data_IF_099789303691
#
_entry.id   IF_099789303691
#
_cell.length_a   1.000
_cell.length_b   1.000
_cell.length_c   1.000
_cell.angle_alpha   90.00
_cell.angle_beta   90.00
_cell.angle_gamma   90.00
#
_symmetry.space_group_name_H-M   'P 1'
#
loop_
_entity.id
_entity.type
_entity.pdbx_description
1 polymer ?
#
# COMPACT_ATOMS: atom_id res chain seq x y z
N UNK A 1 -9.38 9.49 11.40
CA UNK A 1 -10.06 9.11 12.64
C UNK A 1 -10.20 7.30 12.30
N UNK A 2 -10.69 6.37 13.50
CA UNK A 2 -10.40 5.12 13.51
C UNK A 2 -11.58 4.84 12.36
N UNK A 3 -12.69 5.21 12.21
CA UNK A 3 -13.59 4.81 11.08
C UNK A 3 -13.13 5.44 9.51
N UNK A 4 -12.39 5.98 9.35
CA UNK A 4 -11.36 5.93 8.19
C UNK A 4 -10.42 4.78 7.75
N UNK A 5 -10.56 4.09 8.68
CA UNK A 5 -9.53 2.75 8.69
C UNK A 5 -10.12 1.90 8.10
N UNK A 6 -11.56 1.44 7.94
CA UNK A 6 -12.34 0.97 7.85
C UNK A 6 -11.79 0.01 6.01
N UNK A 7 -11.81 -1.34 6.15
CA UNK A 7 -11.64 -2.04 5.09
C UNK A 7 -12.61 -2.29 3.96
N UNK A 8 -13.49 -1.65 4.32
CA UNK A 8 -14.90 -1.90 3.29
C UNK A 8 -15.66 -3.33 3.98
N UNK A 9 -16.94 -3.20 3.93
CA UNK A 9 -18.03 -4.20 4.66
C UNK A 9 -18.18 -5.35 3.61
N UNK A 10 -18.27 -5.04 2.03
CA UNK A 10 -18.01 -6.03 1.32
C UNK A 10 -16.80 -6.73 0.62
N UNK A 11 -16.54 -7.24 -0.24
CA UNK A 11 -15.44 -7.60 -1.13
C UNK A 11 -15.64 -6.57 -2.19
N UNK A 12 -16.22 -6.16 -3.01
CA UNK A 12 -16.08 -5.17 -3.72
C UNK A 12 -16.01 -3.62 -3.11
N UNK A 13 -16.61 -3.56 -1.74
CA UNK A 13 -15.80 -2.04 -1.11
C UNK A 13 -14.44 -2.26 -0.78
N UNK A 14 -14.24 -3.32 0.10
CA UNK A 14 -12.42 -3.76 -0.23
C UNK A 14 -11.57 -3.96 -1.46
N UNK A 15 -12.44 -4.16 -2.96
CA UNK A 15 -11.43 -4.19 -3.72
C UNK A 15 -10.75 -2.90 -4.49
N UNK A 16 -12.28 -1.98 -3.94
CA UNK A 16 -12.19 -0.33 -4.01
C UNK A 16 -11.75 0.47 -3.38
N UNK A 17 -11.82 0.27 -2.20
CA UNK A 17 -10.20 0.80 -1.18
C UNK A 17 -8.92 0.52 -1.58
N UNK A 18 -8.36 -0.99 -1.69
CA UNK A 18 -7.28 -1.61 -2.14
C UNK A 18 -6.82 -0.59 -3.81
N UNK A 19 -7.64 -0.49 -5.11
CA UNK A 19 -7.72 -0.29 -5.99
C UNK A 19 -7.10 1.57 -5.77
N UNK A 20 -8.12 2.45 -4.92
CA UNK A 20 -7.87 3.45 -4.54
C UNK A 20 -6.22 4.09 -3.86
N UNK A 21 -6.29 2.68 -3.00
CA UNK A 21 -4.55 2.95 -2.19
C UNK A 21 -3.61 2.95 -3.68
N UNK A 22 -3.72 1.67 -4.24
CA UNK A 22 -3.05 1.76 -5.58
C UNK A 22 -2.51 2.47 -6.42
N UNK A 23 -3.61 3.63 -6.75
CA UNK A 23 -3.94 4.65 -7.70
C UNK A 23 -3.62 5.74 -7.08
N UNK A 24 -3.19 5.79 -5.57
CA UNK A 24 -3.08 6.75 -4.78
C UNK A 24 -4.20 8.31 -4.94
N UNK A 25 -5.48 7.22 -4.89
CA UNK A 25 -6.75 8.17 -4.69
C UNK A 25 -7.58 8.14 -3.49
N UNK A 26 -6.56 7.28 -2.23
CA UNK A 26 -7.68 6.85 -1.32
C UNK A 26 -7.60 8.23 -0.33
N UNK A 27 -8.23 7.97 0.37
CA UNK A 27 -7.98 8.73 1.96
C UNK A 27 -6.54 8.90 2.68
N UNK A 28 -5.80 9.95 3.12
CA UNK A 28 -4.75 9.81 3.51
C UNK A 28 -4.63 8.78 4.51
N UNK A 29 -5.71 8.54 5.66
CA UNK A 29 -5.66 7.65 6.74
C UNK A 29 -5.58 6.36 6.14
N UNK A 30 -5.90 5.87 4.89
CA UNK A 30 -6.36 4.91 4.03
C UNK A 30 -4.54 4.52 3.75
N UNK A 31 -4.15 5.50 3.32
CA UNK A 31 -2.55 5.26 1.98
C UNK A 31 -1.66 5.07 3.45
N UNK A 32 -1.77 6.36 4.50
CA UNK A 32 -1.31 5.63 5.62
C UNK A 32 -0.49 4.71 6.51
N UNK A 33 -1.71 3.66 6.27
CA UNK A 33 -2.11 2.31 7.28
C UNK A 33 -0.89 1.80 6.40
N UNK A 34 -1.38 1.05 5.23
CA UNK A 34 -0.67 0.92 4.37
C UNK A 34 0.78 0.88 4.08
N UNK A 35 1.32 2.07 4.01
CA UNK A 35 2.66 2.71 3.99
C UNK A 35 3.21 2.03 5.09
N UNK A 36 2.27 2.45 6.41
CA UNK A 36 3.36 2.03 7.96
C UNK A 36 3.21 0.09 7.59
N UNK A 37 2.72 -0.06 7.00
CA UNK A 37 2.11 -1.92 6.88
C UNK A 37 3.58 -2.53 5.82
N UNK A 38 3.40 -1.69 5.06
CA UNK A 38 4.56 -1.93 3.98
C UNK A 38 6.31 -1.45 4.48
N UNK A 39 6.42 -0.18 4.90
CA UNK A 39 7.46 0.20 5.64
C UNK A 39 7.99 -1.58 6.90
N UNK A 40 7.40 -1.91 7.36
CA UNK A 40 7.50 -2.66 8.41
C UNK A 40 7.59 -4.01 7.78
N UNK A 41 7.47 -4.17 6.51
CA UNK A 41 7.48 -5.59 5.75
C UNK A 41 9.33 -5.32 4.69
N UNK A 42 9.26 -4.10 4.27
CA UNK A 42 10.58 -3.26 3.92
C UNK A 42 11.44 -3.75 5.40
N UNK A 43 11.40 -3.13 6.02
CA UNK A 43 12.89 -3.57 7.46
C UNK A 43 12.61 -4.89 7.77
N UNK A 44 11.91 -5.74 7.90
CA UNK A 44 11.81 -6.93 7.45
C UNK A 44 12.91 -7.24 7.22
N UNK A 45 12.39 -7.50 5.55
CA UNK A 45 13.77 -8.06 4.14
C UNK A 45 14.53 -7.14 4.56
N UNK A 46 14.88 -5.92 4.91
CA UNK A 46 16.25 -5.68 4.96
C UNK A 46 16.83 -5.73 6.32
N UNK A 47 16.24 -6.54 7.13
CA UNK A 47 16.80 -7.10 8.25
C UNK A 47 17.80 -6.04 9.56
N UNK A 48 16.43 -4.99 9.25
CA UNK A 48 17.08 -3.86 10.26
C UNK A 48 18.24 -2.97 9.66
N UNK A 49 18.57 -3.02 8.58
CA UNK A 49 19.47 -2.22 8.03
C UNK A 49 19.00 -1.14 8.06
N UNK A 50 18.03 -0.85 7.45
CA UNK A 50 17.04 0.24 7.25
C UNK A 50 16.46 1.04 8.34
N UNK A 51 16.49 2.27 8.52
CA UNK A 51 15.55 3.18 9.61
C UNK A 51 14.08 2.39 9.08
N UNK A 52 12.94 2.81 10.28
CA UNK A 52 11.69 2.90 9.18
C UNK A 52 11.34 3.90 8.66
N UNK A 53 12.06 4.75 9.08
CA UNK A 53 11.65 6.31 8.02
C UNK A 53 12.07 5.66 6.88
N UNK A 54 13.30 5.46 6.53
CA UNK A 54 13.61 4.95 4.91
C UNK A 54 12.91 3.81 4.57
N UNK A 55 12.27 3.26 5.10
CA UNK A 55 11.26 1.99 4.81
C UNK A 55 10.07 2.69 4.63
N UNK A 56 9.28 3.70 5.61
CA UNK A 56 8.51 4.21 4.77
C UNK A 56 8.90 5.43 3.58
N UNK A 57 9.56 5.73 3.46
CA UNK A 57 9.95 6.84 1.93
C UNK A 57 9.88 5.71 0.57
N UNK A 58 10.82 4.14 0.74
CA UNK A 58 10.33 3.78 0.14
C UNK A 58 8.81 3.37 -0.60
N UNK A 59 8.16 2.95 0.50
CA UNK A 59 6.99 2.52 0.39
C UNK A 59 6.14 3.62 -0.32
N UNK A 60 6.68 4.84 0.09
CA UNK A 60 5.83 5.82 -0.22
C UNK A 60 5.94 6.29 -1.89
N UNK A 61 7.25 6.00 -2.33
CA UNK A 61 8.19 6.45 -3.39
C UNK A 61 6.96 5.01 -4.31
N UNK A 62 6.98 3.73 -3.90
CA UNK A 62 6.25 2.80 -4.56
C UNK A 62 4.58 2.98 -5.07
N UNK A 63 3.97 4.07 -4.07
CA UNK A 63 2.68 4.35 -4.27
C UNK A 63 2.75 5.79 -5.17
N UNK A 64 3.22 6.07 -4.92
CA UNK A 64 3.49 7.56 -5.38
C UNK A 64 3.82 7.54 -7.17
N UNK A 65 4.80 7.26 -7.07
CA UNK A 65 5.16 6.71 -8.70
C UNK A 65 4.06 5.78 -9.78
N UNK A 66 3.02 5.30 -8.74
CA UNK A 66 2.55 4.34 -9.80
C UNK A 66 2.82 2.78 -9.76
N UNK A 67 4.47 2.96 -9.29
CA UNK A 67 5.18 1.62 -9.67
C UNK A 67 4.28 0.19 -9.24
N UNK A 68 3.37 0.23 -7.31
CA UNK A 68 2.98 -0.68 -6.71
C UNK A 68 1.72 -1.15 -7.78
N UNK A 69 0.85 0.00 -8.54
CA UNK A 69 -0.10 -0.54 -9.46
C UNK A 69 0.45 -1.00 -10.71
N UNK A 70 1.53 -0.81 -11.13
CA UNK A 70 1.82 -0.97 -12.30
C UNK A 70 2.29 -2.35 -12.07
N UNK A 71 2.94 -2.87 -10.99
CA UNK A 71 3.73 -4.78 -10.20
C UNK A 71 2.02 -5.16 -10.23
N UNK A 72 1.20 -4.82 -9.83
CA UNK A 72 0.25 -5.28 -9.45
C UNK A 72 -0.89 -5.72 -10.78
N UNK A 73 -0.73 -5.04 -11.60
CA UNK A 73 -1.50 -5.50 -12.85
C UNK A 73 -0.99 -6.42 -13.92
N UNK A 74 0.74 -6.37 -13.94
CA UNK A 74 1.17 -7.35 -14.13
C UNK A 74 1.25 -8.88 -13.25
N UNK A 75 1.44 -8.61 -12.18
CA UNK A 75 0.98 -9.97 -11.55
C UNK A 75 -0.36 -10.41 -11.98
N UNK A 76 -1.63 -9.85 -11.81
CA UNK A 76 -2.72 -9.99 -12.46
C UNK A 76 -2.75 -10.88 -13.93
N UNK A 77 -1.94 -9.91 -14.91
CA UNK A 77 -2.19 -10.40 -16.31
C UNK A 77 -1.10 -12.00 -16.03
N UNK A 78 -0.15 -12.26 -15.55
CA UNK A 78 0.41 -13.60 -15.61
C UNK A 78 -0.66 -14.47 -14.70
N UNK A 79 -1.45 -14.25 -13.86
CA UNK A 79 -2.69 -14.89 -13.55
C UNK A 79 -3.81 -15.24 -13.78
N UNK A 80 -3.57 -14.90 -15.15
CA UNK A 80 -5.21 -14.95 -15.75
C UNK A 80 -5.41 -15.73 -16.52
#
# INVERSE_FOLDING_TARGET
KPEELVGGATEEEAAQIFDAVLKNEALPAQKNIVLANAAFGIQVLEKGKKSIEECIEIARESIDSGKALATFKKFAEINS
#
